data_IF_823523007788
#
_entry.id   IF_823523007788
#
_cell.length_a   1.000
_cell.length_b   1.000
_cell.length_c   1.000
_cell.angle_alpha   90.00
_cell.angle_beta   90.00
_cell.angle_gamma   90.00
#
_symmetry.space_group_name_H-M   'P 1'
#
loop_
_entity.id
_entity.type
_entity.pdbx_description
1 polymer ?
#
# COMPACT_ATOMS: atom_id res chain seq x y z
N UNK A 1 -38.55 -29.21 -19.06
CA UNK A 1 -37.03 -30.00 -19.88
C UNK A 1 -36.44 -29.12 -20.50
N UNK A 2 -35.20 -29.44 -20.56
CA UNK A 2 -34.06 -27.90 -21.59
C UNK A 2 -34.25 -29.15 -22.53
N UNK A 3 -34.59 -28.10 -23.64
CA UNK A 3 -34.10 -29.14 -25.66
C UNK A 3 -32.49 -29.07 -24.97
N UNK A 4 -32.25 -30.42 -26.02
CA UNK A 4 -30.87 -30.29 -26.80
C UNK A 4 -29.79 -29.64 -27.28
N UNK A 5 -30.67 -28.44 -27.82
CA UNK A 5 -29.64 -27.77 -28.06
C UNK A 5 -29.35 -26.26 -27.11
N UNK A 6 -30.40 -26.23 -26.03
CA UNK A 6 -29.87 -25.38 -25.12
C UNK A 6 -29.33 -26.16 -23.72
N UNK A 7 -29.38 -27.35 -23.72
CA UNK A 7 -28.42 -28.33 -23.03
C UNK A 7 -26.73 -28.33 -23.27
N UNK A 8 -26.52 -27.79 -24.80
CA UNK A 8 -25.27 -27.76 -25.12
C UNK A 8 -24.39 -26.44 -25.38
N UNK A 9 -25.01 -25.47 -25.55
CA UNK A 9 -24.92 -24.12 -25.00
C UNK A 9 -24.91 -24.06 -23.77
N UNK A 10 -25.85 -24.42 -22.70
CA UNK A 10 -25.25 -24.41 -21.46
C UNK A 10 -24.26 -24.97 -20.85
N UNK A 11 -23.98 -26.21 -20.94
CA UNK A 11 -22.52 -26.75 -20.91
C UNK A 11 -21.44 -26.84 -21.47
N UNK A 12 -21.43 -26.37 -23.12
CA UNK A 12 -20.20 -25.20 -23.33
C UNK A 12 -19.70 -24.39 -22.51
N UNK A 13 -20.88 -22.89 -22.29
CA UNK A 13 -20.37 -21.71 -21.67
C UNK A 13 -19.65 -22.10 -20.35
N UNK A 14 -20.50 -23.32 -19.03
CA UNK A 14 -19.65 -23.73 -18.25
C UNK A 14 -18.41 -24.17 -18.76
N UNK A 15 -18.54 -24.99 -19.46
CA UNK A 15 -16.81 -25.35 -19.88
C UNK A 15 -16.02 -24.06 -20.12
N UNK A 16 -16.30 -23.66 -20.76
CA UNK A 16 -15.61 -22.06 -21.05
C UNK A 16 -15.31 -21.81 -19.68
N UNK A 17 -16.03 -21.36 -19.05
CA UNK A 17 -15.65 -20.66 -17.51
C UNK A 17 -15.00 -21.35 -16.83
N UNK A 18 -14.81 -22.71 -16.57
CA UNK A 18 -14.13 -23.43 -15.85
C UNK A 18 -13.22 -23.53 -16.68
N UNK A 19 -12.52 -23.59 -17.43
CA UNK A 19 -11.12 -23.17 -18.55
C UNK A 19 -10.72 -22.08 -17.98
N UNK A 20 -11.38 -20.79 -18.20
CA UNK A 20 -11.12 -19.02 -17.86
C UNK A 20 -10.35 -19.75 -16.00
N UNK A 21 -11.17 -20.15 -15.30
CA UNK A 21 -10.83 -20.08 -14.14
C UNK A 21 -9.22 -20.99 -14.16
N UNK A 22 -10.05 -21.98 -14.73
CA UNK A 22 -8.64 -23.20 -14.24
C UNK A 22 -7.29 -22.44 -14.99
N UNK A 23 -7.30 -21.95 -16.24
CA UNK A 23 -6.22 -21.54 -16.73
C UNK A 23 -5.85 -20.10 -16.27
N UNK A 24 -5.92 -18.92 -16.25
CA UNK A 24 -6.51 -17.68 -15.98
C UNK A 24 -5.87 -17.48 -14.32
N UNK A 25 -7.01 -18.35 -13.49
CA UNK A 25 -6.28 -18.45 -12.09
C UNK A 25 -5.07 -18.40 -11.46
N UNK A 26 -4.39 -20.02 -12.37
CA UNK A 26 -3.05 -19.84 -11.99
C UNK A 26 -2.41 -19.08 -12.40
N UNK A 27 -2.53 -18.78 -13.81
CA UNK A 27 -1.14 -17.55 -14.05
C UNK A 27 -1.17 -16.15 -13.43
N UNK A 28 -2.75 -15.75 -12.76
CA UNK A 28 -2.79 -14.64 -12.24
C UNK A 28 -2.25 -14.79 -10.92
N UNK A 29 -2.04 -15.69 -10.40
CA UNK A 29 -1.71 -16.58 -9.05
C UNK A 29 0.22 -16.38 -9.56
N UNK A 30 0.59 -17.02 -10.40
CA UNK A 30 2.29 -17.21 -10.84
C UNK A 30 2.53 -15.24 -11.29
N UNK A 31 1.81 -14.44 -11.76
CA UNK A 31 1.95 -13.40 -11.92
C UNK A 31 2.12 -12.17 -11.41
N UNK A 32 1.49 -12.80 -9.74
CA UNK A 32 1.51 -12.06 -8.73
C UNK A 32 3.03 -12.44 -7.69
N UNK A 33 2.94 -13.60 -7.86
CA UNK A 33 4.34 -14.22 -6.95
C UNK A 33 5.43 -13.58 -7.40
N UNK A 34 5.44 -14.22 -9.20
CA UNK A 34 6.98 -13.02 -9.69
C UNK A 34 7.14 -11.95 -9.88
N UNK A 35 6.01 -11.37 -9.63
CA UNK A 35 5.97 -9.63 -9.72
C UNK A 35 6.63 -9.03 -8.34
N UNK A 36 5.62 -9.03 -7.12
CA UNK A 36 6.39 -9.72 -6.00
C UNK A 36 7.32 -9.33 -5.83
N UNK A 37 7.97 -11.31 -5.82
CA UNK A 37 9.63 -11.49 -5.75
C UNK A 37 10.06 -10.79 -6.35
N UNK A 38 10.08 -9.89 -7.55
CA UNK A 38 11.16 -9.08 -8.19
C UNK A 38 11.34 -7.97 -7.76
N UNK A 39 10.11 -7.42 -7.47
CA UNK A 39 10.09 -5.73 -6.82
C UNK A 39 10.96 -5.78 -5.46
N UNK A 40 10.54 -7.27 -4.35
CA UNK A 40 11.61 -7.38 -3.19
C UNK A 40 12.68 -7.51 -3.54
N UNK A 41 13.13 -8.37 -4.37
CA UNK A 41 14.40 -8.46 -4.49
C UNK A 41 15.17 -7.05 -5.09
N UNK A 42 14.62 -5.93 -5.75
CA UNK A 42 14.87 -4.97 -5.93
C UNK A 42 14.98 -3.72 -5.32
N UNK A 43 14.28 -3.90 -3.54
CA UNK A 43 14.36 -2.95 -2.65
C UNK A 43 14.58 -3.62 -1.40
N UNK A 44 14.76 -4.91 -1.71
CA UNK A 44 15.46 -5.53 -0.02
C UNK A 44 16.55 -4.75 0.53
N UNK A 45 17.37 -4.46 -0.70
CA UNK A 45 18.92 -3.73 0.20
C UNK A 45 19.04 -2.23 -0.17
N UNK A 46 17.54 -1.64 -0.25
CA UNK A 46 17.65 0.00 -0.20
C UNK A 46 16.93 0.37 1.24
N UNK A 47 16.67 1.87 1.35
CA UNK A 47 16.97 2.01 2.92
C UNK A 47 15.27 2.03 2.97
N UNK A 48 15.36 1.40 4.40
CA UNK A 48 14.15 0.84 4.84
C UNK A 48 13.45 2.32 5.73
N UNK A 49 12.61 2.52 5.50
CA UNK A 49 11.93 4.00 6.24
C UNK A 49 10.32 3.57 6.84
N UNK A 50 9.92 4.84 7.40
CA UNK A 50 8.67 4.52 8.28
C UNK A 50 7.62 5.40 7.68
N UNK A 51 6.60 5.96 7.77
CA UNK A 51 5.94 6.66 7.16
C UNK A 51 4.33 6.64 7.62
N UNK A 52 3.99 7.84 8.69
CA UNK A 52 3.52 8.52 9.72
C UNK A 52 3.16 9.97 9.76
N UNK A 53 2.10 10.37 9.74
CA UNK A 53 1.67 11.79 9.73
C UNK A 53 1.54 11.83 11.69
N UNK A 54 2.29 13.35 11.80
CA UNK A 54 2.18 13.59 13.42
C UNK A 54 2.33 15.23 13.45
N UNK A 55 1.33 15.63 12.19
CA UNK A 55 0.87 16.96 12.43
C UNK A 55 -0.38 17.27 13.12
N UNK A 56 -1.02 16.16 13.59
CA UNK A 56 -2.22 16.43 14.33
C UNK A 56 -1.90 15.92 16.00
N UNK A 57 -0.63 15.91 16.79
CA UNK A 57 -0.51 15.84 17.44
C UNK A 57 0.12 14.29 17.70
N UNK A 58 -1.43 13.40 17.32
CA UNK A 58 -1.31 11.62 17.39
C UNK A 58 -0.75 11.13 15.78
N UNK A 59 -0.23 10.09 16.32
CA UNK A 59 0.86 9.05 14.87
C UNK A 59 -1.13 9.06 13.94
N UNK A 60 -0.50 9.19 12.94
CA UNK A 60 -1.61 8.77 12.17
C UNK A 60 -1.48 8.27 10.85
N UNK A 61 -2.01 7.15 10.28
CA UNK A 61 -1.81 6.25 8.66
C UNK A 61 -1.37 7.78 7.38
N UNK A 62 -0.86 7.72 6.99
CA UNK A 62 -0.11 8.73 5.79
C UNK A 62 -0.76 8.23 4.93
N UNK A 63 -1.36 9.45 4.01
CA UNK A 63 -2.21 9.16 2.52
C UNK A 63 -1.16 8.90 1.28
N UNK A 64 -1.01 7.70 0.65
CA UNK A 64 -0.72 8.03 -0.35
C UNK A 64 -1.13 8.02 -1.98
N UNK A 65 -0.64 8.70 -2.56
CA UNK A 65 -1.30 8.53 -4.22
C UNK A 65 -0.50 6.94 -4.96
N UNK A 66 -0.87 6.69 -6.09
CA UNK A 66 -0.65 5.97 -7.36
C UNK A 66 -0.95 6.32 -8.39
N UNK A 67 -1.22 7.73 -8.74
CA UNK A 67 -0.71 8.30 -10.05
C UNK A 67 -0.44 9.30 -9.67
N UNK A 68 0.48 9.81 -10.66
CA UNK A 68 1.86 11.21 -10.74
C UNK A 68 0.30 12.33 -10.87
N UNK A 69 -0.57 12.52 -11.50
CA UNK A 69 -1.65 13.02 -11.92
C UNK A 69 -2.03 13.92 -10.15
N UNK A 70 -2.21 12.65 -9.18
CA UNK A 70 -2.50 13.33 -7.90
C UNK A 70 -1.73 13.93 -6.90
N UNK A 71 -0.28 13.50 -6.84
CA UNK A 71 1.22 14.40 -6.14
C UNK A 71 0.88 15.39 -6.00
N UNK A 72 0.53 16.65 -6.81
CA UNK A 72 -0.05 18.07 -6.67
C UNK A 72 -1.06 17.94 -5.65
N UNK A 73 -1.88 17.65 -5.71
CA UNK A 73 -2.91 17.58 -4.45
C UNK A 73 -2.72 17.19 -3.17
N UNK A 74 -1.84 16.09 -3.22
CA UNK A 74 -1.06 15.07 -2.19
C UNK A 74 -0.26 16.50 -1.38
N UNK A 75 0.72 16.98 -2.05
CA UNK A 75 1.98 17.91 -1.53
C UNK A 75 1.02 18.97 -1.00
N UNK A 76 -0.17 19.83 -1.55
CA UNK A 76 -0.82 20.61 -1.32
C UNK A 76 -1.70 20.51 -0.09
N UNK A 77 -2.32 19.42 0.01
CA UNK A 77 -2.81 18.28 1.05
C UNK A 77 -1.68 18.94 2.59
N UNK A 78 -1.17 18.03 2.19
CA UNK A 78 0.41 18.20 3.18
C UNK A 78 0.63 19.12 3.81
N UNK A 79 0.94 20.21 2.80
CA UNK A 79 1.93 21.38 3.15
C UNK A 79 1.24 22.55 3.52
N UNK A 80 -0.74 22.52 3.70
CA UNK A 80 -1.51 23.11 4.40
C UNK A 80 -1.31 22.03 6.09
N UNK A 81 -1.86 20.92 6.10
CA UNK A 81 -1.49 20.65 7.45
C UNK A 81 -0.03 20.54 8.16
N UNK A 82 1.22 20.95 7.73
CA UNK A 82 2.24 21.04 8.25
C UNK A 82 2.44 22.65 8.21
N UNK A 83 1.74 23.85 7.87
CA UNK A 83 1.54 24.43 8.43
C UNK A 83 0.74 25.04 9.82
N UNK A 84 0.26 23.88 10.30
CA UNK A 84 -0.91 23.58 11.20
C UNK A 84 -2.20 24.68 10.88
N UNK A 85 -2.25 24.87 9.83
CA UNK A 85 -3.60 26.25 9.42
C UNK A 85 -5.41 25.12 9.57
N UNK A 86 -5.06 23.79 9.77
CA UNK A 86 -6.12 22.94 9.23
C UNK A 86 -6.75 23.34 8.32
N UNK A 87 -7.56 22.57 7.52
CA UNK A 87 -8.58 22.25 6.67
C UNK A 87 -7.78 22.23 5.20
N UNK A 88 -7.21 21.82 5.32
CA UNK A 88 -6.33 20.75 3.96
C UNK A 88 -7.73 19.88 3.07
N UNK A 89 -7.99 20.50 2.41
CA UNK A 89 -8.83 19.49 0.90
C UNK A 89 -8.28 18.45 0.38
N UNK A 90 -9.00 17.11 0.92
CA UNK A 90 -8.33 16.56 -0.26
C UNK A 90 -9.18 15.91 -1.65
N UNK A 91 -8.35 16.04 -2.46
CA UNK A 91 -8.91 16.08 -3.89
C UNK A 91 -8.45 15.20 -4.80
N UNK A 92 -7.92 13.83 -4.15
CA UNK A 92 -7.44 12.63 -4.75
C UNK A 92 -8.07 11.43 -3.83
N UNK A 93 -7.65 10.47 -4.61
CA UNK A 93 -8.16 8.90 -3.91
C UNK A 93 -7.91 8.72 -2.75
N UNK A 94 -8.66 8.23 -1.29
CA UNK A 94 -7.89 8.01 0.06
C UNK A 94 -7.16 6.91 -0.16
N UNK A 95 -6.28 7.13 0.22
CA UNK A 95 -5.38 5.43 0.25
C UNK A 95 -4.86 5.83 1.18
N UNK A 96 -4.63 4.85 1.98
CA UNK A 96 -3.43 4.90 3.64
C UNK A 96 -2.82 3.92 3.56
N UNK A 97 -1.49 4.22 4.11
CA UNK A 97 -0.47 3.69 4.81
C UNK A 97 -0.54 2.95 5.90
N UNK A 98 -0.48 2.05 6.51
CA UNK A 98 0.00 1.95 8.38
C UNK A 98 0.70 2.45 8.66
N UNK A 99 0.48 3.15 9.62
CA UNK A 99 1.76 3.88 10.53
C UNK A 99 2.55 3.25 11.30
N UNK A 100 2.16 1.38 11.19
CA UNK A 100 3.73 0.48 12.01
C UNK A 100 4.13 0.46 11.23
N UNK A 101 4.57 0.21 9.94
CA UNK A 101 4.76 -1.01 8.97
C UNK A 101 6.27 -0.30 8.02
N UNK A 102 6.73 -1.15 8.25
CA UNK A 102 8.67 -0.70 7.24
C UNK A 102 7.84 -0.84 5.86
N UNK A 103 8.21 0.48 4.94
CA UNK A 103 8.44 0.84 4.16
C UNK A 103 9.80 0.23 3.13
N UNK A 104 9.99 0.43 2.30
CA UNK A 104 11.26 0.65 0.98
C UNK A 104 11.22 1.74 0.39
N UNK A 105 11.79 2.18 0.01
CA UNK A 105 11.93 3.45 -1.23
C UNK A 105 12.37 2.83 -2.38
N UNK A 106 11.80 3.23 -3.27
CA UNK A 106 12.13 2.82 -4.91
C UNK A 106 13.77 2.91 -5.10
N UNK A 107 13.91 4.47 -4.86
CA UNK A 107 15.45 5.03 -5.12
C UNK A 107 15.84 5.49 -3.93
N UNK A 108 17.28 4.65 -3.63
CA UNK A 108 17.69 5.64 -1.99
C UNK A 108 18.30 7.24 -2.25
N UNK A 109 18.21 7.45 -3.36
CA UNK A 109 18.57 9.38 -3.24
C UNK A 109 17.45 9.67 -3.34
N UNK A 110 16.09 9.22 -3.62
CA UNK A 110 14.65 10.03 -3.15
C UNK A 110 14.60 10.91 -2.42
N UNK A 111 15.37 10.67 -1.14
CA UNK A 111 14.75 11.50 0.59
C UNK A 111 16.13 13.05 -0.04
N UNK A 112 17.18 12.92 -0.83
CA UNK A 112 17.42 13.97 -1.13
C UNK A 112 17.43 14.67 -2.09
N UNK A 113 16.61 14.28 -2.59
CA UNK A 113 16.26 15.25 -4.10
C UNK A 113 15.53 16.54 -3.65
N UNK A 114 15.20 17.19 -4.77
CA UNK A 114 14.00 18.30 -4.57
C UNK A 114 12.80 17.83 -4.41
N UNK A 115 12.33 16.78 -4.91
CA UNK A 115 11.18 16.05 -4.82
C UNK A 115 10.29 16.44 -3.19
N UNK A 116 9.16 16.74 -3.52
CA UNK A 116 8.27 16.80 -2.28
C UNK A 116 7.77 15.80 -1.65
N UNK A 117 7.81 15.00 -2.73
CA UNK A 117 7.31 13.61 -2.65
C UNK A 117 8.32 11.78 -3.06
N UNK A 118 7.95 11.14 -2.48
CA UNK A 118 8.91 10.18 -2.32
C UNK A 118 8.14 8.67 -2.96
N UNK A 119 8.21 8.14 -3.83
CA UNK A 119 7.87 6.48 -3.85
C UNK A 119 8.09 5.66 -3.33
N UNK A 120 6.89 5.24 -2.13
CA UNK A 120 7.59 3.89 -1.26
C UNK A 120 7.01 2.76 -1.94
N UNK A 121 7.54 1.64 -1.36
CA UNK A 121 6.73 -0.02 -1.48
C UNK A 121 6.42 -0.61 0.04
N UNK A 122 5.62 -0.86 0.39
CA UNK A 122 5.27 -1.85 1.50
C UNK A 122 4.42 -3.09 0.91
N UNK A 123 5.46 -4.49 1.85
CA UNK A 123 5.23 -5.67 0.97
C UNK A 123 4.47 -6.33 2.28
N UNK A 124 3.48 -6.76 2.15
CA UNK A 124 2.61 -7.63 3.47
C UNK A 124 3.17 -8.80 3.65
N UNK A 125 3.83 -8.63 5.02
CA UNK A 125 4.46 -9.56 5.59
C UNK A 125 3.92 -10.93 5.58
N UNK A 126 2.36 -10.88 5.76
CA UNK A 126 1.80 -12.29 5.94
C UNK A 126 1.37 -12.86 4.38
N UNK A 127 1.63 -12.12 3.44
CA UNK A 127 1.54 -13.05 2.39
C UNK A 127 2.56 -13.59 1.88
N UNK A 128 2.53 -14.86 1.49
CA UNK A 128 3.19 -15.88 0.69
C UNK A 128 4.07 -15.68 -0.30
N UNK A 129 3.29 -14.65 -1.21
CA UNK A 129 3.52 -14.19 -2.33
C UNK A 129 4.45 -12.98 -3.07
N UNK A 130 4.54 -12.59 -1.31
CA UNK A 130 5.36 -10.92 -1.28
C UNK A 130 4.06 -9.97 -1.91
N UNK A 131 3.14 -10.34 -1.58
CA UNK A 131 1.76 -8.75 -2.44
C UNK A 131 2.64 -7.55 -1.63
N UNK A 132 2.54 -6.31 -2.21
CA UNK A 132 3.08 -4.78 -2.39
C UNK A 132 2.30 -4.19 -2.38
N UNK A 133 2.24 -3.20 -1.61
CA UNK A 133 1.89 -1.62 -1.89
C UNK A 133 2.43 -0.74 -2.34
N UNK A 134 2.65 -0.32 -3.60
CA UNK A 134 3.41 1.33 -4.04
C UNK A 134 2.87 2.35 -4.61
N UNK A 135 3.33 3.50 -3.73
CA UNK A 135 3.01 4.66 -3.82
C UNK A 135 3.50 5.92 -3.57
N UNK A 136 3.30 6.92 -3.72
CA UNK A 136 3.99 8.39 -3.89
C UNK A 136 3.28 8.87 -2.43
N UNK A 137 4.09 9.15 -1.41
CA UNK A 137 3.93 9.69 -0.16
C UNK A 137 4.67 11.44 -0.30
N UNK A 138 4.10 12.06 1.00
CA UNK A 138 4.37 13.22 1.01
C UNK A 138 6.15 12.86 1.99
N UNK A 139 7.01 13.64 1.26
CA UNK A 139 8.13 13.20 2.10
C UNK A 139 8.31 13.72 3.09
N UNK A 140 7.85 15.05 3.61
CA UNK A 140 7.59 15.10 5.17
C UNK A 140 6.91 14.28 6.32
N UNK A 141 6.02 13.52 5.88
CA UNK A 141 5.51 12.02 6.34
C UNK A 141 6.46 11.08 6.21
N UNK A 142 7.43 11.09 6.08
CA UNK A 142 8.87 9.92 6.40
C UNK A 142 9.53 10.13 6.92
N UNK A 143 9.86 8.85 8.07
CA UNK A 143 10.98 9.04 9.19
C UNK A 143 11.82 7.99 8.60
N UNK A 144 13.01 7.72 9.05
CA UNK A 144 14.14 6.86 9.33
C UNK A 144 14.30 5.77 10.70
N UNK A 145 13.69 6.25 11.57
CA UNK A 145 13.16 5.64 13.01
C UNK A 145 11.42 5.24 12.80
N UNK A 146 11.77 4.24 13.55
CA UNK A 146 10.07 3.84 14.16
C UNK A 146 9.30 4.94 14.76
N UNK A 147 8.27 4.97 14.92
CA UNK A 147 7.55 5.97 15.90
C UNK A 147 7.45 5.99 17.47
N UNK A 148 7.50 6.76 17.87
CA UNK A 148 8.23 6.77 19.27
C UNK A 148 6.58 6.05 20.20
N UNK A 149 6.96 5.46 20.85
CA UNK A 149 6.01 4.45 21.72
C UNK A 149 4.88 5.72 22.60
N UNK A 150 5.34 6.77 22.92
CA UNK A 150 4.76 7.71 23.38
C UNK A 150 3.90 8.73 22.60
N UNK A 151 3.94 7.96 20.92
CA UNK A 151 2.90 8.98 20.00
C UNK A 151 1.87 7.55 19.80
N UNK A 152 1.89 6.55 20.06
CA UNK A 152 0.87 5.08 19.94
C UNK A 152 -0.62 6.06 21.10
N UNK A 153 -1.48 5.86 20.18
CA UNK A 153 -2.81 5.95 21.74
C UNK A 153 -2.63 4.66 22.48
N UNK A 154 -2.83 5.08 23.57
CA UNK A 154 -2.56 3.88 24.74
C UNK A 154 -3.29 2.51 24.38
N UNK A 155 -4.48 2.25 23.92
CA UNK A 155 -5.14 1.56 23.24
C UNK A 155 -4.53 0.84 22.36
N UNK A 156 -3.63 1.06 21.10
CA UNK A 156 -3.14 -0.21 20.70
C UNK A 156 -1.39 -0.80 21.39
N UNK A 157 -1.08 -0.25 22.33
CA UNK A 157 -0.39 -0.60 23.43
C UNK A 157 -0.39 -2.18 23.74
N UNK A 158 -1.89 -2.42 24.66
CA UNK A 158 -2.11 -3.64 24.72
C UNK A 158 -2.44 -4.33 23.56
N UNK A 159 -2.87 -4.36 22.02
CA UNK A 159 -2.82 -4.91 21.13
C UNK A 159 -1.50 -5.55 20.66
N UNK A 160 -0.41 -4.60 21.08
CA UNK A 160 1.15 -4.86 20.64
C UNK A 160 1.67 -6.08 21.25
N UNK A 161 1.50 -5.76 22.89
CA UNK A 161 2.01 -6.62 23.34
C UNK A 161 1.55 -8.39 23.45
N UNK A 162 0.60 -8.94 23.10
CA UNK A 162 -0.01 -9.92 22.89
C UNK A 162 -1.08 -10.00 21.30
N UNK A 163 0.50 -10.43 20.29
CA UNK A 163 -0.43 -11.06 19.26
C UNK A 163 -0.90 -12.24 19.04
N UNK A 164 -0.79 -12.52 20.22
CA UNK A 164 -1.50 -14.69 19.99
C UNK A 164 -2.57 -14.53 21.01
N UNK A 165 -3.37 -13.95 20.84
CA UNK A 165 -4.79 -14.19 21.53
C UNK A 165 -5.79 -14.05 20.48
N UNK A 166 -6.20 -15.23 19.97
CA UNK A 166 -7.31 -15.38 18.64
C UNK A 166 -6.71 -16.03 17.68
#
# INVERSE_FOLDING_TARGET
MLTERQFKILFGSMLVIVVLWVVLGPLYFFYLRFDGKRMYERVKDHKQIYVHETYSGAINPVMYVTRDSDTSALIKFYSIEELGAGGGIINFPIRMLPYNAVCYLINDTALNNGSKVVEVVRFNTASKTRDYTRGLVYKGTVHLKPPSDSLLKKDSLIKAQHPNIW
#
